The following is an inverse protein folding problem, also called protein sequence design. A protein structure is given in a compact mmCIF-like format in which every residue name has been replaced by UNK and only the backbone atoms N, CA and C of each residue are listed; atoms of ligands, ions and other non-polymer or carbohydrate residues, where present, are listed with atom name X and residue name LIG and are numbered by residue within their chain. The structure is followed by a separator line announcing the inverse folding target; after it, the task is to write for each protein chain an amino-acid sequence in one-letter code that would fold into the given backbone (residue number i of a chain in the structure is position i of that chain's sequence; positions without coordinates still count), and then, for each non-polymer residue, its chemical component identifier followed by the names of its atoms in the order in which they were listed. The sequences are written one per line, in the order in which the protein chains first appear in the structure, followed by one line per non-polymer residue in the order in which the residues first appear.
data_IF_663946946326
#
_entry.id   IF_663946946326
#
_cell.length_a   1.000
_cell.length_b   1.000
_cell.length_c   1.000
_cell.angle_alpha   90.00
_cell.angle_beta   90.00
_cell.angle_gamma   90.00
#
_symmetry.space_group_name_H-M   'P 1'
#
loop_
_entity.id
_entity.type
_entity.pdbx_description
1 polymer ?
#
# COMPACT_ATOMS: atom_id res chain seq x y z
N UNK A 1 -11.66 14.75 13.05
CA UNK A 1 -12.72 14.67 12.08
C UNK A 1 -12.45 13.23 11.41
N UNK A 2 -13.27 12.20 11.25
CA UNK A 2 -12.53 11.10 10.44
C UNK A 2 -11.81 11.32 9.37
N UNK A 3 -10.98 10.19 9.29
CA UNK A 3 -10.63 10.27 7.70
C UNK A 3 -11.20 9.87 6.48
N UNK A 4 -12.53 9.47 6.79
CA UNK A 4 -13.31 9.09 5.68
C UNK A 4 -14.20 10.23 5.38
N UNK A 5 -14.44 11.10 6.73
CA UNK A 5 -15.27 12.42 6.55
C UNK A 5 -14.14 13.62 5.99
N UNK A 6 -12.78 13.71 6.26
CA UNK A 6 -11.71 14.07 5.51
C UNK A 6 -11.45 14.30 3.95
N UNK A 7 -11.10 12.64 3.30
CA UNK A 7 -11.41 12.42 2.59
C UNK A 7 -12.99 12.73 1.62
N UNK A 8 -13.99 12.44 2.26
CA UNK A 8 -15.08 12.91 1.45
C UNK A 8 -15.26 14.66 0.92
N UNK A 9 -14.51 15.28 1.57
CA UNK A 9 -14.70 17.02 1.85
C UNK A 9 -13.59 17.37 0.06
N UNK A 10 -12.73 16.09 0.10
CA UNK A 10 -11.66 16.62 -1.14
C UNK A 10 -12.36 15.70 -2.53
N UNK A 11 -13.41 14.97 -2.58
CA UNK A 11 -13.47 14.24 -3.65
C UNK A 11 -14.50 15.01 -4.90
N UNK A 12 -15.34 15.70 -4.15
CA UNK A 12 -15.77 17.21 -5.01
C UNK A 12 -14.94 17.69 -6.03
N UNK A 13 -13.78 18.55 -5.62
CA UNK A 13 -13.07 19.11 -5.95
C UNK A 13 -11.90 18.72 -6.63
N UNK A 14 -11.34 17.30 -6.57
CA UNK A 14 -10.96 16.61 -7.51
C UNK A 14 -11.70 16.59 -8.71
N UNK A 15 -13.06 15.57 -8.33
CA UNK A 15 -13.94 15.27 -9.69
C UNK A 15 -14.13 16.14 -10.24
N UNK A 16 -14.37 17.53 -10.32
CA UNK A 16 -14.38 18.84 -11.17
C UNK A 16 -13.30 19.21 -11.75
N UNK A 17 -11.72 18.88 -11.25
CA UNK A 17 -10.49 19.04 -11.58
C UNK A 17 -10.33 18.09 -13.14
N UNK A 18 -11.11 17.24 -12.53
CA UNK A 18 -10.87 15.85 -13.95
C UNK A 18 -11.54 15.87 -14.65
N UNK A 19 -13.04 16.43 -14.60
CA UNK A 19 -14.13 16.45 -15.05
C UNK A 19 -13.52 17.62 -16.43
N UNK A 20 -13.32 19.41 -15.37
CA UNK A 20 -12.88 20.16 -16.47
C UNK A 20 -11.41 20.05 -17.32
N UNK A 21 -10.75 19.28 -16.87
CA UNK A 21 -9.45 19.05 -17.55
C UNK A 21 -9.59 18.00 -18.73
N UNK A 22 -10.57 17.33 -19.03
CA UNK A 22 -11.54 16.24 -19.99
C UNK A 22 -11.79 17.20 -20.34
N UNK A 23 -12.46 18.16 -20.13
CA UNK A 23 -13.67 19.04 -20.80
C UNK A 23 -12.74 20.03 -21.87
N UNK A 24 -11.93 20.51 -21.24
CA UNK A 24 -11.63 21.83 -21.83
C UNK A 24 -10.32 20.85 -22.99
N UNK A 25 -9.49 19.76 -22.61
CA UNK A 25 -8.02 19.70 -23.03
C UNK A 25 -7.99 18.19 -23.46
N UNK A 26 -9.42 17.70 -23.92
CA UNK A 26 -9.28 16.25 -24.18
C UNK A 26 -9.38 15.67 -25.43
N UNK A 27 -8.82 16.80 -26.02
CA UNK A 27 -7.92 16.27 -27.77
C UNK A 27 -6.64 16.74 -27.59
N UNK A 28 -6.08 17.37 -26.86
CA UNK A 28 -4.78 17.46 -26.16
C UNK A 28 -3.91 16.03 -26.12
N UNK A 29 -2.87 15.84 -27.70
CA UNK A 29 -2.29 15.34 -27.92
C UNK A 29 -0.85 15.28 -26.56
N UNK A 30 -0.97 14.11 -25.76
CA UNK A 30 -0.17 13.82 -24.63
C UNK A 30 1.01 13.15 -24.99
N UNK A 31 0.96 12.47 -26.11
CA UNK A 31 2.25 11.11 -26.52
C UNK A 31 2.35 11.36 -28.14
N UNK A 32 3.04 10.74 -28.44
CA UNK A 32 3.35 9.58 -29.96
C UNK A 32 4.10 8.68 -29.55
N UNK A 33 3.26 7.07 -30.15
CA UNK A 33 3.48 6.51 -30.43
C UNK A 33 3.76 5.32 -31.20
N UNK A 34 5.19 5.20 -31.60
CA UNK A 34 6.21 4.00 -32.40
C UNK A 34 5.87 2.72 -32.04
N UNK A 35 6.39 1.68 -33.20
CA UNK A 35 5.87 0.37 -32.89
C UNK A 35 6.45 -0.13 -32.08
N UNK A 36 8.11 0.35 -31.63
CA UNK A 36 9.07 -0.42 -31.08
C UNK A 36 8.60 -0.25 -29.55
N UNK A 37 8.21 1.03 -29.42
CA UNK A 37 7.60 0.86 -27.71
C UNK A 37 6.17 0.40 -27.67
N UNK A 38 5.76 -0.31 -28.47
CA UNK A 38 4.29 -1.00 -28.43
C UNK A 38 4.71 -2.58 -28.32
N UNK A 39 5.78 -3.30 -29.13
CA UNK A 39 6.91 -4.16 -28.25
C UNK A 39 7.06 -4.28 -27.79
N UNK A 40 8.29 -2.88 -27.12
CA UNK A 40 8.64 -2.81 -25.81
C UNK A 40 8.02 -2.77 -24.38
N UNK A 41 7.05 -3.17 -24.16
CA UNK A 41 6.08 -3.17 -22.97
C UNK A 41 5.81 -1.58 -22.88
N UNK A 42 5.64 -0.78 -23.70
CA UNK A 42 4.55 0.73 -23.21
C UNK A 42 5.84 1.46 -22.75
N UNK A 43 7.13 1.06 -23.42
CA UNK A 43 8.38 2.12 -22.79
C UNK A 43 8.20 3.38 -22.96
N UNK A 44 8.49 4.11 -22.24
CA UNK A 44 8.30 5.60 -22.27
C UNK A 44 6.99 6.42 -23.08
N UNK A 45 6.13 5.39 -22.59
CA UNK A 45 5.02 6.30 -23.43
C UNK A 45 3.92 6.12 -22.12
N UNK A 46 3.17 8.16 -22.14
CA UNK A 46 2.46 8.41 -20.93
C UNK A 46 1.27 7.85 -20.90
N UNK A 47 1.15 6.86 -20.43
CA UNK A 47 -0.47 6.42 -20.63
C UNK A 47 -1.36 6.11 -19.06
N UNK A 48 -1.00 5.97 -17.89
CA UNK A 48 -1.48 6.62 -16.72
C UNK A 48 -1.29 7.83 -16.34
N UNK A 49 -2.42 8.08 -14.78
CA UNK A 49 -2.41 8.97 -14.37
C UNK A 49 -2.39 8.43 -12.82
N UNK A 50 -1.77 9.25 -12.07
CA UNK A 50 -1.21 9.32 -10.80
C UNK A 50 -1.17 10.39 -10.10
N UNK A 51 -1.72 10.96 -9.13
CA UNK A 51 -1.53 12.27 -8.06
C UNK A 51 -0.97 11.97 -6.69
N UNK A 52 -0.47 10.60 -6.69
CA UNK A 52 0.17 10.02 -5.82
C UNK A 52 1.56 10.44 -5.34
N UNK A 53 2.25 9.85 -6.71
CA UNK A 53 3.79 10.18 -6.74
C UNK A 53 4.42 10.37 -8.27
N UNK A 54 5.12 11.15 -8.29
CA UNK A 54 5.93 11.38 -9.09
C UNK A 54 7.84 11.53 -9.38
N UNK A 55 7.77 11.02 -10.14
CA UNK A 55 9.84 11.15 -10.33
C UNK A 55 10.27 12.45 -10.45
N UNK A 56 11.31 13.24 -9.98
CA UNK A 56 11.75 14.09 -10.93
C UNK A 56 13.06 13.85 -10.49
N UNK A 57 13.60 14.12 -11.86
CA UNK A 57 14.98 13.55 -12.40
C UNK A 57 16.26 14.13 -11.77
N UNK A 58 16.12 15.37 -10.70
CA UNK A 58 16.91 15.72 -9.76
C UNK A 58 16.38 15.24 -8.68
N UNK A 59 15.72 15.11 -8.00
CA UNK A 59 15.34 14.86 -6.91
C UNK A 59 14.66 13.97 -6.22
N UNK A 60 14.62 13.22 -7.30
CA UNK A 60 14.20 11.52 -7.23
C UNK A 60 12.37 11.80 -6.46
N UNK A 61 12.01 10.39 -6.11
CA UNK A 61 10.38 10.34 -6.07
C UNK A 61 10.19 11.39 -4.85
N UNK A 62 8.92 12.03 -5.26
CA UNK A 62 8.00 12.94 -4.63
C UNK A 62 6.71 12.29 -4.11
N UNK A 63 6.50 12.95 -3.43
CA UNK A 63 5.54 12.20 -2.37
C UNK A 63 4.45 13.14 -2.58
N UNK A 64 3.28 13.13 -3.01
CA UNK A 64 2.03 14.70 -3.13
C UNK A 64 2.82 15.92 -3.23
N UNK A 65 3.90 16.34 -4.10
CA UNK A 65 4.65 16.89 -4.57
C UNK A 65 6.03 17.18 -3.26
N UNK A 66 6.14 16.38 -2.64
CA UNK A 66 7.27 16.47 -1.63
C UNK A 66 8.21 15.60 -1.44
N UNK A 67 9.23 16.27 -1.35
CA UNK A 67 10.85 15.31 -1.30
C UNK A 67 10.80 14.43 -0.08
N UNK A 68 11.76 13.35 -0.16
CA UNK A 68 11.73 12.44 1.12
C UNK A 68 12.25 12.76 2.33
N UNK A 69 13.16 13.86 2.28
CA UNK A 69 13.42 14.94 3.14
C UNK A 69 12.46 15.08 3.81
N UNK A 70 11.66 16.52 2.93
CA UNK A 70 10.30 17.08 3.42
C UNK A 70 9.48 16.11 4.44
N UNK A 71 8.85 14.91 3.61
CA UNK A 71 8.35 14.36 4.21
C UNK A 71 9.01 13.69 5.77
N UNK A 72 10.01 13.40 5.56
CA UNK A 72 10.70 12.57 6.80
C UNK A 72 10.37 13.75 8.14
N UNK A 73 10.98 15.31 7.81
CA UNK A 73 10.83 16.35 8.38
C UNK A 73 9.19 16.84 8.84
N UNK A 74 8.31 16.57 8.08
CA UNK A 74 7.41 17.43 8.15
C UNK A 74 6.30 16.45 9.02
N UNK A 75 6.50 14.56 8.86
CA UNK A 75 5.28 13.97 9.32
C UNK A 75 5.45 13.63 10.95
N UNK A 76 4.20 13.89 11.61
CA UNK A 76 4.11 13.55 13.29
C UNK A 76 5.09 11.65 13.28
N UNK A 77 5.73 11.93 14.72
CA UNK A 77 6.69 11.23 14.83
C UNK A 77 6.07 11.07 16.36
N UNK A 78 6.38 9.48 16.52
CA UNK A 78 5.65 8.65 17.69
C UNK A 78 6.52 9.32 19.15
N UNK A 79 6.04 9.81 19.97
CA UNK A 79 7.66 10.72 21.11
C UNK A 79 8.68 9.83 21.44
N UNK A 80 9.61 10.20 21.43
CA UNK A 80 11.09 9.42 20.97
C UNK A 80 11.50 8.74 20.28
N UNK A 81 10.95 8.36 19.01
CA UNK A 81 11.10 8.02 18.13
C UNK A 81 11.69 9.13 16.75
N UNK A 82 12.78 8.33 16.02
CA UNK A 82 13.06 9.36 15.12
C UNK A 82 12.73 9.40 13.67
N UNK A 83 11.73 8.21 13.47
CA UNK A 83 11.11 8.15 12.13
C UNK A 83 9.41 8.59 12.18
N UNK A 84 8.55 9.22 11.30
CA UNK A 84 6.88 9.15 11.41
C UNK A 84 6.53 7.91 11.55
N UNK A 85 5.34 8.62 12.00
CA UNK A 85 4.39 7.36 11.75
C UNK A 85 3.58 7.10 10.60
N UNK A 86 3.53 5.88 10.36
CA UNK A 86 2.80 5.18 9.08
C UNK A 86 1.43 5.89 8.80
N UNK A 87 0.69 5.71 9.36
CA UNK A 87 -0.30 6.47 9.19
C UNK A 87 -0.77 7.81 8.73
N UNK A 88 0.48 8.74 9.53
CA UNK A 88 0.82 9.85 9.01
C UNK A 88 1.24 10.17 7.27
N UNK A 89 1.82 9.35 6.75
CA UNK A 89 2.08 8.97 5.72
C UNK A 89 0.82 8.59 4.59
N UNK A 90 0.15 7.57 5.06
CA UNK A 90 -1.54 7.00 4.69
C UNK A 90 -1.95 8.21 4.43
N UNK A 91 -2.18 8.91 5.40
CA UNK A 91 -2.88 10.45 5.58
C UNK A 91 -2.46 11.34 4.29
N UNK A 92 -1.04 11.82 4.35
CA UNK A 92 -0.71 12.25 3.01
C UNK A 92 -1.22 11.67 1.89
N UNK A 93 -0.75 10.52 1.34
CA UNK A 93 -0.91 10.00 0.45
C UNK A 93 -2.07 9.91 0.04
N UNK A 94 -3.50 9.77 0.76
CA UNK A 94 -4.95 9.72 0.12
C UNK A 94 -5.54 11.38 0.30
N UNK A 95 -5.46 12.21 1.39
CA UNK A 95 -5.74 13.34 1.47
C UNK A 95 -4.86 14.42 0.41
N UNK A 96 -3.65 14.36 0.17
CA UNK A 96 -3.09 15.37 -0.36
C UNK A 96 -2.28 16.53 0.58
N UNK A 97 -1.99 16.23 1.86
CA UNK A 97 -1.67 17.35 2.79
C UNK A 97 -0.54 16.58 3.49
N UNK A 98 -0.05 17.70 4.36
CA UNK A 98 1.08 17.18 5.83
C UNK A 98 -0.36 16.68 6.75
N UNK A 99 -0.16 15.66 7.54
CA UNK A 99 -1.07 15.20 8.63
C UNK A 99 -0.89 16.29 9.69
N UNK A 100 -1.97 16.43 10.88
CA UNK A 100 -1.62 17.19 12.03
C UNK A 100 -1.00 15.82 12.65
N UNK A 101 -0.35 15.70 14.04
CA UNK A 101 -0.58 15.14 14.76
C UNK A 101 -1.90 14.13 15.17
N UNK A 102 -2.86 14.62 15.53
CA UNK A 102 -4.12 14.05 14.98
C UNK A 102 -4.66 12.90 14.64
N UNK A 103 -4.30 13.63 13.06
CA UNK A 103 -4.79 12.93 11.80
C UNK A 103 -4.06 11.97 11.69
N UNK A 104 -2.40 11.86 12.33
CA UNK A 104 -1.67 10.58 12.09
C UNK A 104 -2.10 9.47 13.04
N UNK A 105 -2.50 9.94 14.29
CA UNK A 105 -2.99 9.24 14.99
C UNK A 105 -4.43 8.71 14.99
N UNK A 106 -5.33 9.68 14.23
CA UNK A 106 -6.92 8.67 13.73
C UNK A 106 -6.34 7.44 13.47
N UNK A 107 -4.96 7.83 11.62
CA UNK A 107 -5.17 6.90 10.84
C UNK A 107 -4.78 5.58 12.00
N UNK A 108 -3.76 5.56 12.61
CA UNK A 108 -2.92 4.35 13.44
C UNK A 108 -4.36 3.58 14.22
N UNK A 109 -5.00 4.46 14.98
CA UNK A 109 -6.22 3.93 15.70
C UNK A 109 -7.01 3.00 14.69
N UNK A 110 -7.59 3.93 13.94
CA UNK A 110 -8.79 2.78 12.81
C UNK A 110 -7.75 1.66 11.93
N UNK A 111 -6.35 1.86 12.17
CA UNK A 111 -5.91 0.21 11.75
C UNK A 111 -5.60 -0.74 12.73
N UNK A 112 -5.58 -0.05 14.01
CA UNK A 112 -5.68 -0.97 15.87
C UNK A 112 -6.85 -1.27 15.63
N UNK A 113 -8.22 -0.96 15.39
CA UNK A 113 -9.32 -1.30 15.37
C UNK A 113 -9.41 -1.81 14.57
N UNK A 114 -9.02 -2.36 13.08
CA UNK A 114 -9.34 -3.05 12.36
C UNK A 114 -8.58 -4.30 12.15
N UNK A 115 -6.97 -4.52 13.03
CA UNK A 115 -6.40 -5.35 12.92
C UNK A 115 -6.87 -7.01 13.31
N UNK A 116 -8.28 -7.46 13.25
CA UNK A 116 -8.71 -8.58 13.50
C UNK A 116 -8.75 -9.64 12.91
N UNK A 117 -7.67 -10.33 11.89
CA UNK A 117 -7.53 -11.13 11.02
C UNK A 117 -8.19 -12.42 11.49
N UNK A 118 -9.19 -12.88 10.45
CA UNK A 118 -9.80 -14.10 10.94
C UNK A 118 -9.38 -15.36 10.75
N UNK A 119 -9.03 -16.10 11.81
CA UNK A 119 -8.58 -17.59 12.29
C UNK A 119 -8.13 -18.65 10.99
N UNK A 120 -9.41 -18.15 9.86
CA UNK A 120 -9.54 -19.38 8.44
C UNK A 120 -8.08 -18.99 7.87
N UNK A 121 -7.44 -16.94 7.82
CA UNK A 121 -6.53 -16.58 6.77
C UNK A 121 -5.51 -16.86 7.00
N UNK A 122 -5.09 -17.11 8.54
CA UNK A 122 -3.69 -17.93 9.22
C UNK A 122 -3.99 -19.63 8.72
N UNK A 123 -4.94 -19.89 8.95
CA UNK A 123 -5.25 -21.36 8.21
C UNK A 123 -5.31 -21.97 6.91
N UNK A 124 -5.59 -20.98 6.25
CA UNK A 124 -5.41 -21.11 4.61
C UNK A 124 -3.83 -20.98 4.63
N UNK A 125 -2.74 -20.39 5.19
CA UNK A 125 -1.21 -19.68 5.06
C UNK A 125 -0.41 -21.26 5.41
N UNK A 126 -1.03 -21.43 6.73
CA UNK A 126 -0.20 -22.77 7.77
C UNK A 126 -0.62 -24.35 6.60
N UNK A 127 -1.22 -23.83 5.70
CA UNK A 127 -1.86 -25.58 4.95
C UNK A 127 -0.59 -25.20 3.53
N UNK A 128 0.10 -24.56 3.36
CA UNK A 128 0.37 -24.33 2.03
C UNK A 128 2.03 -25.43 2.28
N UNK A 129 2.82 -26.23 1.57
CA UNK A 129 3.97 -26.39 1.92
C UNK A 129 5.01 -26.01 2.32
N UNK A 130 5.34 -26.13 3.72
CA UNK A 130 6.67 -25.48 3.75
C UNK A 130 7.47 -24.66 2.75
N UNK A 131 7.75 -25.10 1.41
CA UNK A 131 9.11 -24.58 0.21
C UNK A 131 7.99 -23.94 -0.28
N UNK A 132 6.87 -23.29 -0.19
CA UNK A 132 6.06 -22.04 -0.69
C UNK A 132 6.96 -20.97 -0.55
N UNK A 133 7.16 -20.51 -1.45
CA UNK A 133 7.78 -18.98 -1.59
C UNK A 133 6.93 -18.48 -0.60
N UNK A 134 7.30 -16.94 0.31
CA UNK A 134 6.13 -15.87 1.02
C UNK A 134 5.40 -15.38 0.43
N UNK A 135 5.88 -14.62 -0.46
CA UNK A 135 4.85 -14.17 -1.62
C UNK A 135 3.60 -14.86 -2.01
N UNK A 136 3.79 -16.38 -2.75
CA UNK A 136 2.33 -16.63 -3.13
C UNK A 136 1.50 -17.00 -1.66
N UNK A 137 1.98 -16.92 -0.63
CA UNK A 137 1.27 -17.39 1.07
C UNK A 137 0.73 -15.94 1.31
N UNK A 138 1.71 -14.74 0.95
CA UNK A 138 0.95 -13.52 1.26
C UNK A 138 -0.14 -12.78 0.48
N UNK A 139 0.10 -13.18 -1.15
CA UNK A 139 -1.02 -13.38 -2.17
C UNK A 139 -2.33 -14.09 -1.77
N UNK A 140 -2.68 -15.20 -1.07
CA UNK A 140 -3.60 -16.61 -0.63
C UNK A 140 -4.01 -15.57 0.60
N UNK A 141 -3.38 -15.48 1.29
CA UNK A 141 -3.89 -14.47 2.81
C UNK A 141 -4.97 -13.47 2.28
N UNK A 142 -4.36 -12.51 1.83
CA UNK A 142 -4.80 -11.33 1.14
C UNK A 142 -6.32 -12.27 0.81
N UNK A 143 -6.03 -12.64 -0.32
CA UNK A 143 -7.38 -13.58 -0.99
C UNK A 143 -8.49 -13.85 -0.08
N UNK A 144 -7.61 -14.36 0.96
CA UNK A 144 -8.62 -15.39 2.14
C UNK A 144 -9.57 -14.08 2.62
N UNK A 145 -9.18 -12.69 2.74
CA UNK A 145 -9.62 -11.64 3.58
C UNK A 145 -10.81 -11.15 2.38
N UNK A 146 -11.34 -11.57 1.13
CA UNK A 146 -11.48 -10.76 0.28
C UNK A 146 -13.49 -11.43 0.49
N UNK A 147 -13.68 -12.33 1.39
CA UNK A 147 -14.88 -12.61 1.90
C UNK A 147 -15.55 -11.62 2.58
N UNK A 148 -14.79 -10.89 3.23
CA UNK A 148 -15.08 -9.65 4.13
C UNK A 148 -15.53 -8.52 2.92
N UNK A 149 -15.47 -8.24 1.85
CA UNK A 149 -15.46 -7.42 1.37
C UNK A 149 -16.42 -6.39 1.14
N UNK A 150 -16.54 -5.05 1.70
CA UNK A 150 -17.66 -3.82 1.70
C UNK A 150 -18.16 -3.60 0.32
N UNK A 151 -16.90 -3.22 -0.25
CA UNK A 151 -17.17 -2.43 -2.00
C UNK A 151 -18.32 -4.22 -2.65
N UNK A 152 -17.96 -5.40 -2.70
CA UNK A 152 -18.04 -6.19 -3.19
C UNK A 152 -19.65 -6.34 -3.24
N UNK A 153 -19.96 -6.98 -1.75
CA UNK A 153 -21.16 -6.32 -1.17
C UNK A 153 -22.15 -5.13 -1.37
N UNK A 154 -21.99 -3.76 -1.50
CA UNK A 154 -22.71 -2.74 -1.71
C UNK A 154 -22.64 -2.52 -3.42
N UNK A 155 -21.61 -3.19 -3.73
CA UNK A 155 -22.01 -3.11 -5.46
C UNK A 155 -22.85 -4.37 -6.18
N UNK A 156 -23.08 -5.20 -5.46
CA UNK A 156 -24.35 -6.09 -5.35
C UNK A 156 -25.45 -5.79 -4.95
N UNK A 157 -25.51 -4.94 -4.03
CA UNK A 157 -26.75 -4.28 -3.31
C UNK A 157 -27.38 -3.12 -4.43
N UNK A 158 -26.40 -2.91 -5.29
CA UNK A 158 -26.67 -1.52 -6.43
C UNK A 158 -26.71 -0.16 -5.81
N UNK A 159 -25.39 -0.12 -5.45
CA UNK A 159 -24.63 1.35 -4.95
C UNK A 159 -24.93 2.27 -6.30
N UNK A 160 -24.46 3.19 -6.18
CA UNK A 160 -24.41 4.66 -6.61
C UNK A 160 -22.99 4.43 -7.26
N UNK A 161 -22.46 5.16 -8.48
CA UNK A 161 -21.15 5.49 -9.12
C UNK A 161 -20.65 6.32 -7.97
N UNK A 162 -21.43 7.17 -7.51
CA UNK A 162 -20.16 8.18 -6.92
C UNK A 162 -20.08 8.03 -5.50
N UNK A 163 -20.74 6.83 -5.25
CA UNK A 163 -20.65 6.40 -3.34
C UNK A 163 -19.60 5.22 -3.84
N UNK A 164 -18.73 4.49 -5.07
CA UNK A 164 -18.08 3.53 -4.81
C UNK A 164 -16.67 3.69 -4.07
N UNK A 165 -16.13 5.07 -4.09
CA UNK A 165 -14.77 5.07 -3.66
C UNK A 165 -15.13 5.15 -1.84
N UNK A 166 -16.34 5.19 -1.45
CA UNK A 166 -16.56 4.54 0.14
C UNK A 166 -16.29 3.21 0.90
N UNK A 167 -17.02 2.77 0.06
CA UNK A 167 -16.52 1.08 0.57
C UNK A 167 -15.14 0.65 -0.04
N UNK A 168 -14.48 1.64 -0.99
CA UNK A 168 -13.60 0.69 -1.05
C UNK A 168 -12.45 1.56 -0.48
N UNK A 169 -13.13 2.71 0.49
CA UNK A 169 -11.74 3.19 1.40
C UNK A 169 -11.82 2.21 2.44
N UNK A 170 -13.02 1.67 2.90
CA UNK A 170 -13.02 0.93 4.26
C UNK A 170 -12.75 -0.10 3.82
N UNK A 171 -12.83 -0.94 2.55
CA UNK A 171 -11.86 -2.15 2.53
C UNK A 171 -10.22 -1.77 2.59
N UNK A 172 -9.86 -0.67 2.24
CA UNK A 172 -8.70 -0.08 1.92
C UNK A 172 -7.49 -0.36 3.52
N UNK A 173 -8.81 0.11 4.06
CA UNK A 173 -7.94 0.79 5.56
C UNK A 173 -7.80 -0.86 6.10
N UNK A 174 -9.06 -1.66 6.16
CA UNK A 174 -9.43 -2.88 6.53
C UNK A 174 -8.01 -3.93 6.16
N UNK A 175 -8.02 -3.81 4.84
CA UNK A 175 -6.53 -4.33 4.42
C UNK A 175 -5.46 -3.90 4.45
N UNK A 176 -4.89 -2.47 4.83
CA UNK A 176 -4.06 -2.25 5.13
C UNK A 176 -3.81 -2.41 6.90
N UNK A 177 -4.65 -2.42 7.93
CA UNK A 177 -4.35 -3.17 8.70
C UNK A 177 -4.26 -4.37 9.22
N UNK A 178 -4.43 -4.98 8.22
CA UNK A 178 -4.36 -6.71 8.23
C UNK A 178 -3.12 -7.38 7.69
N UNK A 179 -2.64 -6.51 6.43
CA UNK A 179 -1.60 -7.16 5.99
C UNK A 179 0.01 -7.19 6.85
N UNK A 180 -0.09 -6.56 7.73
CA UNK A 180 1.45 -6.82 8.82
C UNK A 180 1.21 -7.55 9.45
N UNK A 181 -0.14 -8.25 9.67
CA UNK A 181 -0.45 -9.67 10.87
C UNK A 181 -0.51 -10.95 10.12
N UNK A 182 -0.72 -10.41 8.11
CA UNK A 182 -0.68 -11.95 7.70
C UNK A 182 0.86 -12.10 7.41
N UNK A 183 1.57 -10.76 7.03
CA UNK A 183 3.07 -10.93 6.91
C UNK A 183 3.90 -11.71 7.84
N UNK A 184 3.42 -10.95 9.22
CA UNK A 184 3.97 -11.60 10.77
C UNK A 184 3.55 -13.19 10.63
N UNK A 185 2.31 -13.20 10.33
CA UNK A 185 2.32 -14.74 10.35
C UNK A 185 3.02 -15.41 9.68
N UNK A 186 2.73 -15.42 7.95
CA UNK A 186 4.03 -15.93 7.03
C UNK A 186 5.49 -16.05 7.89
N UNK A 187 6.17 -15.18 8.31
CA UNK A 187 7.25 -14.89 8.65
C UNK A 187 7.57 -15.84 10.02
N UNK A 188 6.75 -15.83 11.00
CA UNK A 188 6.68 -16.16 12.12
C UNK A 188 6.50 -18.14 11.80
N UNK A 189 5.77 -18.39 11.23
CA UNK A 189 5.33 -19.86 10.65
C UNK A 189 6.64 -20.33 9.75
N UNK A 190 7.17 -19.66 8.62
CA UNK A 190 7.79 -20.40 7.84
C UNK A 190 9.44 -20.37 8.46
N UNK A 191 9.55 -19.34 9.09
CA UNK A 191 11.24 -18.97 9.44
C UNK A 191 11.62 -19.24 11.33
N UNK A 192 10.56 -19.02 11.97
CA UNK A 192 10.63 -19.15 13.77
C UNK A 192 9.97 -20.66 13.61
N UNK A 193 9.48 -21.20 13.57
CA UNK A 193 8.44 -22.51 13.54
C UNK A 193 7.37 -21.73 14.90
N UNK A 194 7.12 -21.20 14.20
CA UNK A 194 5.99 -20.92 15.81
C UNK A 194 4.28 -19.76 15.03
N UNK A 195 3.44 -19.26 16.44
CA UNK A 195 2.72 -18.79 15.82
C UNK A 195 3.02 -16.67 15.74
N UNK A 196 2.44 -15.85 15.48
CA UNK A 196 2.46 -14.63 15.52
C UNK A 196 1.60 -14.35 16.91
N UNK A 197 2.25 -13.65 18.05
CA UNK A 197 1.58 -13.23 18.66
C UNK A 197 0.22 -11.90 18.56
N UNK A 198 -0.56 -12.11 18.92
CA UNK A 198 -1.70 -10.84 18.64
C UNK A 198 -0.55 -9.51 18.72
N UNK A 199 -1.75 -8.35 17.63
CA UNK A 199 -1.53 -6.95 17.74
C UNK A 199 -1.11 -6.36 19.25
N UNK A 200 -0.24 -5.60 19.74
CA UNK A 200 0.02 -5.03 20.53
C UNK A 200 -0.83 -3.84 20.17
N UNK A 201 -2.02 -3.22 21.04
CA UNK A 201 -3.15 -1.82 20.72
C UNK A 201 -1.86 -0.70 20.87
N UNK A 202 -1.06 -0.44 21.94
CA UNK A 202 -0.19 0.82 22.65
C UNK A 202 1.14 0.94 21.55
N UNK A 203 1.17 -0.17 20.30
CA UNK A 203 2.46 0.20 19.56
C UNK A 203 1.54 0.92 18.28
N UNK A 204 2.57 1.69 17.70
CA UNK A 204 2.05 2.32 16.14
C UNK A 204 2.03 0.66 15.13
N UNK A 205 1.82 1.35 14.10
CA UNK A 205 1.82 0.62 13.03
C UNK A 205 3.27 -0.05 12.66
N UNK A 206 4.39 0.50 12.12
CA UNK A 206 6.18 0.21 12.03
C UNK A 206 6.42 -0.60 13.21
N UNK A 207 6.00 -0.31 14.73
CA UNK A 207 6.00 -0.81 15.72
C UNK A 207 5.74 -2.31 16.19
N UNK A 208 4.17 -2.36 15.92
CA UNK A 208 3.73 -3.15 15.82
C UNK A 208 3.77 -4.43 15.17
N UNK A 209 4.39 -4.08 14.09
CA UNK A 209 5.02 -5.06 12.75
C UNK A 209 5.54 -6.14 13.23
N UNK A 210 6.58 -4.88 13.88
CA UNK A 210 8.26 -5.71 14.78
C UNK A 210 8.04 -6.71 15.92
N UNK A 211 6.72 -6.00 16.67
CA UNK A 211 6.59 -7.12 17.71
C UNK A 211 6.09 -8.14 17.20
N UNK A 212 4.83 -8.06 15.74
CA UNK A 212 4.44 -9.59 15.21
C UNK A 212 5.44 -10.49 14.90
N UNK A 213 6.49 -9.96 14.33
CA UNK A 213 7.76 -10.70 13.45
C UNK A 213 8.67 -11.19 14.30
N UNK A 214 8.59 -11.31 15.84
CA UNK A 214 9.24 -11.17 17.17
C UNK A 214 10.53 -11.01 17.05
N UNK A 215 10.62 -9.50 16.37
CA UNK A 215 11.51 -8.79 16.98
C UNK A 215 11.57 -6.80 17.75
N UNK A 216 11.00 -7.22 18.51
CA UNK A 216 10.77 -6.13 19.65
C UNK A 216 12.02 -4.50 19.58
N UNK A 217 12.99 -4.78 18.92
CA UNK A 217 14.15 -3.86 19.11
C UNK A 217 13.73 -2.45 18.73
N UNK A 218 14.21 -1.30 19.67
CA UNK A 218 13.84 0.13 19.17
C UNK A 218 14.71 0.37 17.89
N UNK A 219 15.45 -0.18 17.37
CA UNK A 219 16.12 -0.34 16.09
C UNK A 219 15.11 -1.06 15.11
N UNK A 220 14.57 -2.06 15.38
CA UNK A 220 13.71 -2.87 14.56
C UNK A 220 12.27 -1.78 13.94
N UNK A 221 12.16 -1.36 14.87
CA UNK A 221 10.76 -0.29 14.96
C UNK A 221 11.42 0.73 14.36
N UNK A 222 12.53 1.57 14.65
CA UNK A 222 12.47 2.37 13.74
C UNK A 222 12.61 2.33 12.02
N UNK A 223 13.58 1.19 12.22
CA UNK A 223 13.52 0.71 10.53
C UNK A 223 12.68 0.06 9.91
N UNK A 224 11.23 -0.35 10.58
CA UNK A 224 10.21 -0.65 10.21
C UNK A 224 9.23 0.27 9.75
N UNK A 225 8.87 1.39 10.63
CA UNK A 225 8.78 3.01 10.36
C UNK A 225 9.72 3.39 8.72
N UNK A 226 10.93 3.66 9.00
CA UNK A 226 10.95 3.97 7.53
C UNK A 226 10.85 3.36 6.52
N UNK A 227 11.06 1.74 6.45
CA UNK A 227 10.95 0.93 5.34
C UNK A 227 9.61 1.06 4.48
N UNK A 228 8.29 0.94 5.67
CA UNK A 228 7.11 1.16 5.22
C UNK A 228 6.90 2.62 4.22
N UNK A 229 7.76 4.32 5.49
CA UNK A 229 7.93 5.20 4.85
C UNK A 229 8.46 5.06 3.15
N UNK A 230 9.70 4.90 2.97
CA UNK A 230 10.35 5.18 1.66
C UNK A 230 9.88 3.98 0.41
N UNK A 231 9.20 2.91 1.20
CA UNK A 231 8.72 2.19 -0.09
C UNK A 231 7.50 2.01 0.05
N UNK A 232 6.56 3.13 0.02
CA UNK A 232 5.07 3.65 0.37
C UNK A 232 4.58 3.52 -1.71
N UNK A 233 5.38 3.91 -2.12
CA UNK A 233 4.84 3.98 -3.40
C UNK A 233 5.89 4.44 -4.48
N UNK A 234 5.72 4.35 -5.90
CA UNK A 234 6.74 4.87 -6.62
C UNK A 234 6.30 4.78 -8.48
N UNK A 235 5.53 5.94 -7.70
CA UNK A 235 4.66 6.12 -9.55
C UNK A 235 3.49 5.04 -9.87
N UNK A 236 2.94 4.86 -11.25
CA UNK A 236 1.89 3.98 -11.21
C UNK A 236 2.23 3.18 -12.57
N UNK A 237 3.54 3.37 -12.94
CA UNK A 237 4.36 2.40 -14.22
C UNK A 237 4.85 0.99 -13.57
N UNK A 238 5.23 0.91 -12.59
CA UNK A 238 5.84 -0.45 -12.15
C UNK A 238 4.64 -1.39 -12.13
N UNK A 239 4.91 -2.44 -12.39
CA UNK A 239 4.14 -3.57 -12.74
C UNK A 239 3.37 -3.86 -11.38
N UNK A 240 3.46 -3.80 -10.34
CA UNK A 240 2.45 -3.90 -9.18
C UNK A 240 1.44 -2.90 -9.03
N UNK A 241 2.04 -1.58 -9.12
CA UNK A 241 1.33 -0.21 -9.25
C UNK A 241 -0.06 -0.68 -10.20
N UNK A 242 0.55 -0.87 -11.93
CA UNK A 242 -0.07 -0.55 -12.88
C UNK A 242 -0.84 -2.08 -12.88
N UNK A 243 -0.50 -3.01 -11.96
CA UNK A 243 -1.39 -4.51 -11.70
C UNK A 243 -2.97 -3.96 -11.08
N UNK A 244 -2.37 -3.38 -9.81
CA UNK A 244 -3.64 -3.27 -9.21
C UNK A 244 -4.39 -2.25 -9.74
N UNK A 245 -4.10 -1.06 -10.35
CA UNK A 245 -4.87 -0.20 -10.98
C UNK A 245 -5.44 -0.56 -12.40
N UNK A 246 -4.74 -1.96 -13.06
CA UNK A 246 -6.16 -2.07 -14.16
C UNK A 246 -6.93 -3.64 -13.73
N UNK A 247 -6.78 -4.01 -12.53
CA UNK A 247 -7.62 -5.09 -12.27
C UNK A 247 -8.77 -4.41 -11.13
N UNK A 248 -8.31 -2.98 -10.27
CA UNK A 248 -9.89 -2.34 -10.04
C UNK A 248 -10.47 -1.59 -11.06
N UNK A 249 -10.03 -1.43 -12.17
CA UNK A 249 -10.30 -0.73 -13.13
C UNK A 249 -11.79 -1.47 -13.83
N UNK A 250 -11.96 -2.41 -13.58
CA UNK A 250 -12.78 -3.79 -13.75
C UNK A 250 -13.90 -3.75 -12.76
N UNK A 251 -14.07 -2.75 -11.77
CA UNK A 251 -14.30 -2.54 -10.09
C UNK A 251 -14.71 -3.73 -9.71
N UNK A 252 -13.11 -4.74 -9.79
CA UNK A 252 -12.63 -5.33 -8.53
C UNK A 252 -12.40 -4.66 -7.41
N UNK A 253 -12.68 -5.52 -6.45
CA UNK A 253 -12.22 -5.10 -4.79
C UNK A 253 -10.76 -4.87 -4.47
N UNK A 254 -10.55 -3.90 -3.77
CA UNK A 254 -9.31 -4.41 -3.22
C UNK A 254 -8.28 -5.47 -3.05
N UNK A 255 -8.95 -6.57 -2.74
CA UNK A 255 -8.16 -7.79 -2.26
C UNK A 255 -7.80 -8.30 -3.19
N UNK A 256 -9.22 -8.53 -4.91
CA UNK A 256 -8.53 -8.97 -5.79
C UNK A 256 -7.20 -8.29 -6.53
N UNK A 257 -7.34 -6.73 -6.49
CA UNK A 257 -6.60 -5.75 -7.29
C UNK A 257 -5.11 -6.13 -6.71
N UNK A 258 -4.81 -6.10 -4.99
CA UNK A 258 -3.99 -6.24 -4.23
C UNK A 258 -3.15 -7.72 -4.60
N UNK A 259 -3.55 -9.05 -4.44
CA UNK A 259 -3.34 -9.85 -4.36
C UNK A 259 -2.91 -9.95 -5.75
N UNK A 260 -3.63 -9.64 -6.85
CA UNK A 260 -3.06 -9.63 -8.37
C UNK A 260 -1.60 -8.86 -8.25
N UNK A 261 -1.57 -7.39 -7.94
CA UNK A 261 -0.24 -6.82 -7.22
C UNK A 261 0.65 -7.46 -6.96
N UNK A 262 0.35 -8.34 -5.94
CA UNK A 262 1.28 -9.16 -5.22
C UNK A 262 1.83 -10.06 -6.07
N UNK A 263 1.29 -10.69 -7.39
CA UNK A 263 1.89 -11.52 -7.67
C UNK A 263 2.77 -11.24 -9.42
N UNK A 264 2.05 -9.65 -9.61
CA UNK A 264 3.06 -8.99 -10.18
C UNK A 264 4.44 -8.63 -9.30
N UNK A 265 4.55 -8.25 -8.03
CA UNK A 265 5.65 -7.85 -7.04
C UNK A 265 6.41 -9.34 -7.53
N UNK A 266 6.23 -10.37 -7.86
CA UNK A 266 6.63 -11.48 -6.86
C UNK A 266 7.57 -11.75 -8.81
N UNK A 267 7.45 -11.21 -9.53
CA UNK A 267 8.08 -11.43 -10.49
C UNK A 267 9.65 -10.96 -10.73
N UNK A 268 10.44 -11.69 -10.88
CA UNK A 268 12.14 -11.70 -11.03
C UNK A 268 12.61 -9.87 -11.13
N UNK A 269 11.84 -9.38 -12.14
CA UNK A 269 12.64 -8.30 -12.37
C UNK A 269 11.94 -6.45 -11.96
N UNK A 270 11.06 -7.08 -10.77
CA UNK A 270 10.55 -6.17 -10.05
C UNK A 270 10.72 -6.15 -8.43
N UNK A 271 10.46 -7.54 -7.70
CA UNK A 271 10.46 -7.91 -6.66
C UNK A 271 12.05 -7.99 -5.77
N UNK A 272 12.70 -8.68 -6.71
CA UNK A 272 13.82 -9.18 -6.30
C UNK A 272 15.11 -8.37 -5.69
N UNK A 273 15.49 -7.30 -6.37
CA UNK A 273 16.58 -6.31 -6.73
C UNK A 273 16.86 -6.09 -5.06
N UNK A 274 16.40 -5.96 -3.77
CA UNK A 274 16.75 -6.04 -2.23
C UNK A 274 17.63 -7.38 -2.00
N UNK A 275 16.97 -8.71 -2.41
CA UNK A 275 18.17 -9.73 -2.40
C UNK A 275 18.87 -10.01 -3.63
N UNK A 276 19.28 -9.76 -4.24
CA UNK A 276 19.81 -9.92 -5.23
C UNK A 276 21.61 -8.97 -4.65
N UNK A 277 20.60 -7.76 -4.19
CA UNK A 277 21.79 -6.88 -3.55
C UNK A 277 22.23 -7.03 -2.74
N UNK A 278 21.45 -7.68 -1.70
CA UNK A 278 22.29 -7.97 -0.25
C UNK A 278 22.70 -9.87 -0.67
N UNK A 279 22.53 -10.41 -1.44
CA UNK A 279 23.63 -11.82 -2.24
C UNK A 279 24.49 -11.41 -2.88
N UNK A 280 24.44 -10.27 -3.24
CA UNK A 280 26.14 -10.03 -3.73
C UNK A 280 26.77 -9.40 -3.09
N UNK A 281 26.07 -8.51 -1.51
CA UNK A 281 26.90 -7.91 -0.83
C UNK A 281 28.01 -9.42 0.23
N UNK A 282 26.82 -9.97 0.78
CA UNK A 282 27.43 -11.06 1.35
C UNK A 282 28.45 -12.08 0.30
N UNK A 283 28.39 -11.88 -0.73
CA UNK A 283 29.48 -12.83 -1.63
C UNK A 283 30.82 -12.24 -1.60
N UNK A 284 30.84 -10.82 -1.67
CA UNK A 284 31.75 -9.78 -1.34
C UNK A 284 32.52 -9.20 -0.16
N UNK A 285 31.73 -9.81 1.14
CA UNK A 285 32.47 -9.45 2.15
C UNK A 285 33.21 -10.72 2.80
#
# INVERSE_FOLDING_TARGET
MKIKDKFAEKVPEWRERVRKLVKDYGDVKVDEVTISQVYGGMRNIKSLVTDISYVDPNEGIRFRGYTIPEVLEKLPKPPGAKYPYVGGLYYLLLIGEIPTEEDALEVEQEWKERNDVPEYVCGVINRMPDDTHPIPQFSQGILALQRNSKFAKRYQEGMNRDEYWEPMLEDSLDLTAKVTSIAACIYRHKYKGDEAPPPDPNLDYGANFAHMVGIPTKEYEELSRLYFLLHSDHESGNVSAHTAHLVASALSDIYFSFSAAMNGLAGPLHGLANQESLRWLMDVL
#
